data_IF_505663439929
#
_entry.id   IF_505663439929
#
_cell.length_a   1.000
_cell.length_b   1.000
_cell.length_c   1.000
_cell.angle_alpha   90.00
_cell.angle_beta   90.00
_cell.angle_gamma   90.00
#
_symmetry.space_group_name_H-M   'P 1'
#
loop_
_entity.id
_entity.type
_entity.pdbx_description
1 polymer ?
#
# COMPACT_ATOMS: atom_id res chain seq x y z
N UNK A 1 17.46 -27.96 14.81
CA UNK A 1 16.72 -27.71 14.03
C UNK A 1 16.51 -26.32 14.11
N UNK A 2 16.94 -25.87 12.71
CA UNK A 2 16.51 -23.83 12.49
C UNK A 2 14.89 -23.79 12.75
N UNK A 3 14.90 -22.42 13.66
CA UNK A 3 13.22 -21.78 13.49
C UNK A 3 13.07 -21.00 12.36
N UNK A 4 12.36 -21.39 11.23
CA UNK A 4 12.37 -21.15 9.82
C UNK A 4 11.13 -19.78 10.42
N UNK A 5 11.28 -18.66 10.76
CA UNK A 5 10.66 -17.25 11.23
C UNK A 5 9.48 -17.48 10.03
N UNK A 6 7.90 -18.23 10.69
CA UNK A 6 7.07 -17.37 9.71
C UNK A 6 6.87 -16.34 9.85
N UNK A 7 7.09 -15.49 8.86
CA UNK A 7 6.69 -14.42 8.68
C UNK A 7 5.13 -14.38 9.00
N UNK A 8 4.38 -14.21 10.57
CA UNK A 8 2.71 -14.14 10.34
C UNK A 8 2.57 -13.16 9.16
N UNK A 9 2.04 -13.63 7.90
CA UNK A 9 1.22 -13.30 7.74
C UNK A 9 -0.20 -12.05 7.85
N UNK A 10 0.51 -10.63 8.03
CA UNK A 10 -0.72 -9.65 8.77
C UNK A 10 -1.30 -9.83 7.85
N UNK A 11 -2.84 -10.23 8.59
CA UNK A 11 -4.19 -9.61 7.63
C UNK A 11 -4.13 -8.58 6.97
N UNK A 12 -5.33 -8.76 6.03
CA UNK A 12 -5.36 -7.13 5.15
C UNK A 12 -5.59 -6.14 5.77
N UNK A 13 -6.15 -6.25 6.64
CA UNK A 13 -6.70 -5.24 7.63
C UNK A 13 -5.30 -4.17 8.41
N UNK A 14 -4.67 -5.50 9.33
CA UNK A 14 -3.19 -4.67 9.53
C UNK A 14 -2.69 -4.52 8.92
N UNK A 15 -2.55 -5.03 7.63
CA UNK A 15 -1.28 -4.35 6.38
C UNK A 15 -2.08 -2.76 6.64
N UNK A 16 -3.40 -2.43 6.34
CA UNK A 16 -3.93 -1.23 5.67
C UNK A 16 -4.25 -0.46 6.71
N UNK A 17 -4.12 -0.80 8.14
CA UNK A 17 -3.68 0.22 8.69
C UNK A 17 -2.01 0.90 8.62
N UNK A 18 -1.48 0.86 7.98
CA UNK A 18 -0.29 0.98 7.56
C UNK A 18 -0.71 2.46 6.31
N UNK A 19 -1.66 2.18 5.59
CA UNK A 19 -1.77 2.89 4.34
C UNK A 19 -3.39 3.26 5.16
N UNK A 20 -3.78 4.62 5.53
CA UNK A 20 -5.08 5.19 6.16
C UNK A 20 -5.88 5.73 4.87
N UNK A 21 -5.23 6.13 3.80
CA UNK A 21 -6.07 6.48 2.64
C UNK A 21 -6.80 5.53 1.40
N UNK A 22 -5.69 4.68 1.73
CA UNK A 22 -5.67 3.09 0.56
C UNK A 22 -7.07 2.38 1.44
N UNK A 23 -7.24 2.08 2.78
CA UNK A 23 -8.33 1.88 3.51
C UNK A 23 -9.18 2.72 3.03
N UNK A 24 -9.44 3.94 3.17
CA UNK A 24 -10.74 4.85 3.00
C UNK A 24 -11.46 4.66 1.47
N UNK A 25 -10.50 4.07 0.43
CA UNK A 25 -10.51 3.91 -1.14
C UNK A 25 -11.40 2.53 -0.89
N UNK A 26 -10.79 1.92 0.06
CA UNK A 26 -11.27 0.65 -0.25
C UNK A 26 -12.50 0.54 0.68
N UNK A 27 -13.05 0.76 1.49
CA UNK A 27 -14.04 1.53 1.95
C UNK A 27 -14.86 2.21 1.13
N UNK A 28 -14.63 2.79 0.59
CA UNK A 28 -15.72 3.47 -0.64
C UNK A 28 -15.88 2.52 -1.61
N UNK A 29 -15.71 1.40 -1.83
CA UNK A 29 -15.55 0.65 -3.10
C UNK A 29 -16.84 -0.45 -2.93
N UNK A 30 -16.48 -0.52 -1.37
CA UNK A 30 -17.24 -1.83 -0.45
C UNK A 30 -18.85 -1.43 -0.42
N UNK A 31 -18.61 -0.21 -0.13
CA UNK A 31 -20.01 1.33 -0.04
C UNK A 31 -21.03 0.88 -1.06
N UNK A 32 -20.03 0.47 -2.63
CA UNK A 32 -20.54 1.18 -3.66
C UNK A 32 -21.19 -0.48 -4.26
N UNK A 33 -20.26 -1.69 -4.10
CA UNK A 33 -20.86 -2.89 -4.62
C UNK A 33 -21.69 -3.59 -3.32
N UNK A 34 -21.91 -3.08 -1.70
CA UNK A 34 -23.01 -3.27 -0.89
C UNK A 34 -24.58 -2.71 -1.40
N UNK A 35 -24.56 -1.98 -2.25
CA UNK A 35 -25.64 -1.45 -2.96
C UNK A 35 -26.60 -0.11 -1.73
N UNK A 36 -25.38 0.51 -1.49
CA UNK A 36 -26.74 1.54 -0.34
C UNK A 36 -26.83 2.22 -0.66
N UNK A 37 -27.12 2.83 -2.00
CA UNK A 37 -27.24 3.68 -3.06
C UNK A 37 -28.09 2.99 -4.06
N UNK A 38 -29.68 3.29 -3.57
CA UNK A 38 -31.04 3.39 -4.26
C UNK A 38 -30.73 3.47 -6.03
N UNK A 39 -29.47 4.47 -6.11
CA UNK A 39 -29.34 5.57 -7.47
C UNK A 39 -28.80 4.60 -8.38
N UNK A 40 -28.45 3.48 -8.49
CA UNK A 40 -28.02 2.31 -9.15
C UNK A 40 -28.80 2.03 -10.22
N UNK A 41 -29.99 2.79 -10.84
CA UNK A 41 -30.78 2.67 -12.44
C UNK A 41 -30.16 2.07 -13.24
N UNK A 42 -28.61 2.35 -13.35
CA UNK A 42 -27.53 1.85 -14.87
C UNK A 42 -26.30 1.76 -14.43
N UNK A 43 -26.02 0.58 -14.72
CA UNK A 43 -25.17 -0.77 -14.19
C UNK A 43 -23.71 0.23 -14.94
N UNK A 44 -23.77 1.09 -16.37
CA UNK A 44 -22.74 1.63 -17.04
C UNK A 44 -22.13 2.95 -15.81
N UNK A 45 -22.68 3.33 -15.05
CA UNK A 45 -22.84 4.50 -14.46
C UNK A 45 -21.94 3.90 -13.13
N UNK A 46 -22.12 2.89 -12.87
CA UNK A 46 -21.78 2.33 -11.41
C UNK A 46 -20.35 1.83 -12.34
N UNK A 47 -20.34 1.14 -13.05
CA UNK A 47 -19.19 0.55 -13.77
C UNK A 47 -17.86 1.89 -14.26
N UNK A 48 -18.06 3.05 -14.99
CA UNK A 48 -17.14 3.75 -14.56
C UNK A 48 -17.12 4.32 -12.97
N UNK A 49 -17.91 4.56 -12.51
CA UNK A 49 -17.54 5.07 -10.89
C UNK A 49 -16.34 3.90 -10.39
N UNK A 50 -16.54 2.58 -10.23
CA UNK A 50 -15.50 1.94 -9.74
C UNK A 50 -14.48 1.76 -10.49
N UNK A 51 -14.88 2.05 -11.93
CA UNK A 51 -13.47 1.99 -12.69
C UNK A 51 -12.38 3.17 -12.01
N UNK A 52 -13.11 4.43 -12.04
CA UNK A 52 -12.45 5.72 -11.77
C UNK A 52 -12.05 5.23 -10.44
N UNK A 53 -12.13 4.91 -9.23
CA UNK A 53 -12.03 4.33 -7.92
C UNK A 53 -10.77 3.51 -7.86
N UNK A 54 -10.59 2.29 -8.53
CA UNK A 54 -9.59 1.64 -8.74
C UNK A 54 -8.66 2.03 -9.54
N UNK A 55 -8.75 3.20 -10.57
CA UNK A 55 -7.76 3.56 -11.25
C UNK A 55 -6.59 5.03 -10.52
N UNK A 56 -7.73 5.36 -8.91
CA UNK A 56 -7.01 6.05 -7.85
C UNK A 56 -6.20 5.40 -7.13
N UNK A 57 -6.96 4.52 -6.61
CA UNK A 57 -6.01 3.41 -5.95
C UNK A 57 -4.63 3.07 -6.68
N UNK A 58 -4.56 2.30 -7.92
CA UNK A 58 -4.09 1.93 -8.05
C UNK A 58 -2.79 3.29 -8.71
N UNK A 59 -3.19 4.46 -8.46
CA UNK A 59 -2.16 5.61 -8.47
C UNK A 59 -1.80 6.07 -7.10
N UNK A 60 -2.22 5.89 -6.11
CA UNK A 60 -1.90 5.99 -4.72
C UNK A 60 -0.99 4.69 -4.23
N UNK A 61 -0.94 3.69 -4.58
CA UNK A 61 -0.20 2.62 -4.82
C UNK A 61 1.42 2.53 -4.86
N UNK A 62 1.51 3.09 -6.41
CA UNK A 62 2.55 3.72 -7.11
C UNK A 62 3.47 4.49 -6.52
N UNK A 63 3.03 5.73 -6.23
CA UNK A 63 3.22 6.56 -5.69
C UNK A 63 3.68 6.10 -4.04
N UNK A 64 3.20 5.31 -3.30
CA UNK A 64 3.49 4.78 -2.41
C UNK A 64 4.25 3.92 -1.72
N UNK A 65 4.45 3.24 -3.58
CA UNK A 65 5.79 2.22 -3.56
C UNK A 65 6.75 2.67 -4.05
N UNK A 66 6.96 3.98 -4.04
CA UNK A 66 8.08 4.93 -5.05
C UNK A 66 8.81 5.51 -3.90
N UNK A 67 8.10 5.89 -3.10
CA UNK A 67 8.28 6.32 -2.15
C UNK A 67 9.24 5.59 -0.99
N UNK A 68 8.34 4.37 -0.85
CA UNK A 68 9.19 3.47 0.19
C UNK A 68 10.12 2.65 -0.63
N UNK A 69 10.24 2.76 -1.63
CA UNK A 69 11.54 2.53 -2.74
C UNK A 69 12.77 3.11 -1.93
N UNK A 70 12.22 4.77 -2.09
CA UNK A 70 13.23 5.68 -2.62
C UNK A 70 13.98 5.91 -0.85
N UNK A 71 12.85 5.31 0.25
CA UNK A 71 13.80 5.59 1.56
C UNK A 71 14.29 4.16 1.78
N UNK A 72 14.07 3.13 1.12
CA UNK A 72 14.83 1.87 0.93
C UNK A 72 16.12 2.42 1.12
N UNK A 73 16.20 2.77 -0.66
CA UNK A 73 17.77 3.02 -1.04
C UNK A 73 18.37 4.30 -0.10
N UNK A 74 17.65 5.27 -0.06
CA UNK A 74 18.66 5.82 1.33
C UNK A 74 19.15 5.47 2.47
N UNK A 75 18.57 4.67 2.71
CA UNK A 75 18.62 3.74 3.99
C UNK A 75 20.31 2.86 3.85
N UNK A 76 19.98 1.94 2.83
CA UNK A 76 21.17 1.43 2.13
C UNK A 76 22.15 2.61 1.79
N UNK A 77 22.17 3.30 1.73
CA UNK A 77 23.20 4.44 0.94
C UNK A 77 23.88 4.52 2.79
N UNK A 78 23.10 4.93 3.65
CA UNK A 78 23.56 5.57 5.32
C UNK A 78 24.30 4.47 5.59
N UNK A 79 23.97 3.23 5.27
CA UNK A 79 24.18 1.81 5.93
C UNK A 79 25.65 1.80 5.66
N UNK A 80 25.85 1.55 4.28
CA UNK A 80 26.95 1.42 3.22
C UNK A 80 27.84 3.02 3.65
N UNK A 81 27.62 4.17 3.74
CA UNK A 81 28.13 5.21 4.60
C UNK A 81 28.93 4.55 5.71
N UNK A 82 28.17 4.34 6.80
CA UNK A 82 28.67 4.14 8.52
C UNK A 82 29.40 2.71 8.32
N UNK A 83 29.37 1.91 7.45
CA UNK A 83 30.49 0.51 7.39
C UNK A 83 31.88 1.37 7.00
N UNK A 84 31.84 2.02 5.97
CA UNK A 84 32.92 2.67 5.38
C UNK A 84 33.76 3.48 6.26
N UNK A 85 33.08 4.19 6.97
CA UNK A 85 33.92 5.11 8.59
C UNK A 85 34.18 4.41 9.34
N UNK A 86 33.37 3.12 9.82
CA UNK A 86 34.18 2.23 10.77
C UNK A 86 35.38 1.47 10.27
N UNK A 87 35.53 0.86 8.80
CA UNK A 87 37.18 0.63 8.16
C UNK A 87 38.32 1.42 7.88
N UNK A 88 38.03 2.81 8.43
CA UNK A 88 39.13 3.88 8.23
C UNK A 88 39.72 4.13 9.87
N UNK A 89 38.90 3.33 10.61
CA UNK A 89 39.07 3.58 12.49
C UNK A 89 39.77 2.48 12.56
N UNK A 90 40.27 1.06 11.88
CA UNK A 90 41.01 0.14 12.17
C UNK A 90 42.47 0.47 10.89
#
# INVERSE_FOLDING_TARGET
>A
MSKGSIKEDKNLEERLKSYPLLKARIEELIEVVENNREDIEKADIAEQRVLEEVRKIGREAILSWSESQSKKKTEEIKKRKELRKHKKKD
#
